data_IF_780795896194
#
_entry.id   IF_780795896194
#
_cell.length_a   1.000
_cell.length_b   1.000
_cell.length_c   1.000
_cell.angle_alpha   90.00
_cell.angle_beta   90.00
_cell.angle_gamma   90.00
#
_symmetry.space_group_name_H-M   'P 1'
#
loop_
_entity.id
_entity.type
_entity.pdbx_description
1 polymer ?
#
# COMPACT_ATOMS: atom_id res chain seq x y z
N UNK A 1 11.78 -41.47 -8.53
CA UNK A 1 11.08 -42.58 -9.03
C UNK A 1 9.71 -41.68 -8.64
N UNK A 2 9.20 -41.53 -6.92
CA UNK A 2 8.03 -41.14 -6.75
C UNK A 2 7.02 -39.99 -7.27
N UNK A 3 7.82 -38.97 -7.84
CA UNK A 3 7.20 -37.63 -8.26
C UNK A 3 6.71 -37.69 -9.92
N UNK A 4 7.22 -38.70 -10.75
CA UNK A 4 7.05 -39.19 -12.21
C UNK A 4 5.57 -40.14 -12.09
N UNK A 5 5.31 -40.80 -11.56
CA UNK A 5 3.98 -41.39 -11.63
C UNK A 5 2.89 -40.75 -10.65
N UNK A 6 2.94 -39.56 -10.47
CA UNK A 6 1.54 -38.35 -9.73
C UNK A 6 1.38 -37.82 -10.65
N UNK A 7 1.96 -37.70 -11.59
CA UNK A 7 2.12 -36.56 -12.79
C UNK A 7 1.04 -37.36 -14.09
N UNK A 8 1.42 -38.94 -13.63
CA UNK A 8 0.62 -39.52 -15.52
C UNK A 8 -0.70 -39.88 -15.15
N UNK A 9 -1.22 -40.01 -13.90
CA UNK A 9 -2.21 -40.14 -13.69
C UNK A 9 -3.93 -39.14 -13.57
N UNK A 10 -3.56 -37.89 -13.75
CA UNK A 10 -4.09 -36.76 -14.08
C UNK A 10 -4.35 -35.90 -15.49
N UNK A 11 -5.24 -36.30 -16.19
CA UNK A 11 -5.76 -36.02 -17.03
C UNK A 11 -6.60 -35.09 -16.87
N UNK A 12 -7.00 -34.37 -16.48
CA UNK A 12 -7.66 -32.86 -16.17
C UNK A 12 -6.77 -32.16 -16.71
N UNK A 13 -7.22 -31.34 -18.20
CA UNK A 13 -6.78 -30.88 -19.23
C UNK A 13 -6.47 -28.92 -18.78
N UNK A 14 -5.50 -28.88 -17.64
CA UNK A 14 -4.87 -27.85 -17.16
C UNK A 14 -3.84 -27.69 -18.66
N UNK A 15 -3.98 -26.38 -19.13
CA UNK A 15 -3.24 -25.91 -20.12
C UNK A 15 -1.96 -25.13 -19.38
N UNK A 16 -1.00 -25.78 -19.35
CA UNK A 16 0.40 -25.60 -19.19
C UNK A 16 0.94 -24.05 -19.77
N UNK A 17 0.50 -23.79 -20.72
CA UNK A 17 1.10 -22.69 -21.18
C UNK A 17 0.22 -21.48 -20.57
N UNK A 18 -1.08 -21.48 -19.93
CA UNK A 18 -2.01 -20.01 -19.51
C UNK A 18 -1.29 -20.00 -17.86
N UNK A 19 -0.77 -20.87 -17.27
CA UNK A 19 -0.05 -21.35 -16.02
C UNK A 19 1.09 -20.67 -16.07
N UNK A 20 2.18 -20.79 -17.05
CA UNK A 20 3.36 -20.01 -17.54
C UNK A 20 3.53 -18.63 -17.38
N UNK A 21 2.03 -18.01 -18.29
CA UNK A 21 1.64 -16.65 -18.99
C UNK A 21 1.39 -16.25 -17.19
N UNK A 22 0.85 -16.72 -16.29
CA UNK A 22 0.21 -16.10 -15.06
C UNK A 22 1.42 -16.02 -14.21
N UNK A 23 2.35 -16.73 -14.22
CA UNK A 23 3.18 -16.95 -13.23
C UNK A 23 4.19 -15.64 -13.13
N UNK A 24 4.53 -15.62 -15.01
CA UNK A 24 5.20 -14.77 -15.48
C UNK A 24 5.11 -12.94 -15.36
N UNK A 25 3.58 -13.03 -15.66
CA UNK A 25 3.10 -11.72 -15.23
C UNK A 25 2.92 -11.37 -13.55
N UNK A 26 3.09 -12.02 -12.40
CA UNK A 26 2.67 -12.06 -11.10
C UNK A 26 4.25 -11.80 -10.63
N UNK A 27 5.27 -12.28 -11.46
CA UNK A 27 6.70 -11.59 -11.19
C UNK A 27 6.88 -10.54 -11.21
N UNK A 28 6.36 -9.89 -13.03
CA UNK A 28 6.54 -8.81 -13.45
C UNK A 28 6.11 -7.87 -12.15
N UNK A 29 4.56 -8.25 -11.96
CA UNK A 29 3.95 -7.20 -10.84
C UNK A 29 4.77 -7.21 -9.82
N UNK A 30 5.31 -8.06 -8.92
CA UNK A 30 5.93 -8.23 -7.51
C UNK A 30 7.57 -7.42 -7.91
N UNK A 31 8.01 -7.57 -9.17
CA UNK A 31 9.41 -6.72 -9.40
C UNK A 31 8.99 -4.91 -9.08
N UNK A 32 7.66 -4.71 -10.21
CA UNK A 32 7.38 -3.67 -10.25
C UNK A 32 7.24 -2.56 -8.86
N UNK A 33 6.59 -3.44 -7.58
CA UNK A 33 6.63 -2.73 -6.16
C UNK A 33 8.10 -2.68 -5.64
N UNK A 34 8.50 -3.84 -5.69
CA UNK A 34 9.90 -4.19 -5.31
C UNK A 34 10.90 -3.07 -5.64
N UNK A 35 10.64 -2.56 -7.19
CA UNK A 35 11.63 -1.39 -7.59
C UNK A 35 10.77 0.04 -7.13
N UNK A 36 9.52 -0.10 -7.29
CA UNK A 36 9.29 1.12 -6.31
C UNK A 36 9.55 1.36 -4.54
N UNK A 37 10.01 0.22 -4.53
CA UNK A 37 10.44 0.66 -2.97
C UNK A 37 11.85 0.63 -2.73
N UNK A 38 12.92 -0.04 -3.16
CA UNK A 38 14.09 1.08 -3.76
C UNK A 38 14.54 1.84 -4.31
N UNK A 39 13.66 2.40 -5.57
CA UNK A 39 13.44 4.02 -5.39
C UNK A 39 13.33 4.86 -4.38
N UNK A 40 12.01 4.56 -3.91
CA UNK A 40 11.76 5.42 -2.31
C UNK A 40 12.96 5.45 -1.19
N UNK A 41 13.51 4.08 -1.14
CA UNK A 41 14.30 4.26 -0.24
C UNK A 41 15.42 5.49 -0.60
N UNK A 42 16.14 5.33 -1.71
CA UNK A 42 16.91 6.22 -2.73
C UNK A 42 16.29 7.61 -2.32
N UNK A 43 15.13 7.33 -2.79
CA UNK A 43 14.63 9.01 -2.13
C UNK A 43 14.53 9.50 -1.15
N UNK A 44 14.32 9.24 -0.02
CA UNK A 44 14.50 9.45 1.29
C UNK A 44 16.19 9.71 2.05
N UNK A 45 16.73 8.99 1.06
CA UNK A 45 18.67 9.45 1.52
C UNK A 45 18.73 9.45 2.90
N UNK A 46 18.45 8.13 2.92
CA UNK A 46 18.52 7.66 4.71
C UNK A 46 18.29 7.90 5.89
N UNK A 47 16.89 8.72 5.52
CA UNK A 47 15.53 8.87 6.68
C UNK A 47 15.03 8.11 6.93
N UNK A 48 15.88 6.93 7.89
CA UNK A 48 15.22 6.06 8.44
C UNK A 48 14.13 5.40 9.09
N UNK A 49 13.39 7.51 10.06
CA UNK A 49 12.12 6.98 10.04
C UNK A 49 11.51 7.14 9.03
N UNK A 50 11.16 7.72 7.96
CA UNK A 50 10.59 7.95 6.59
C UNK A 50 10.32 6.48 5.74
N UNK A 51 11.83 6.08 5.90
CA UNK A 51 11.47 4.03 5.39
C UNK A 51 11.07 3.26 6.33
N UNK A 52 11.37 3.65 7.48
CA UNK A 52 10.42 2.25 8.12
C UNK A 52 9.14 2.61 8.55
N UNK A 53 8.61 3.85 7.90
CA UNK A 53 7.32 4.39 8.24
C UNK A 53 6.37 3.71 6.88
N UNK A 54 6.95 4.00 5.65
CA UNK A 54 5.81 3.63 4.50
C UNK A 54 6.61 2.35 4.39
N UNK A 55 7.20 1.30 4.57
CA UNK A 55 7.49 0.26 4.55
C UNK A 55 6.32 -0.59 5.74
N UNK A 56 6.06 -0.33 6.72
CA UNK A 56 5.22 -1.01 7.60
C UNK A 56 3.96 -0.76 6.90
N UNK A 57 3.62 0.62 6.21
CA UNK A 57 2.28 1.31 5.61
C UNK A 57 1.95 0.36 4.73
N UNK A 58 3.33 -0.24 3.85
CA UNK A 58 3.15 -1.02 2.83
C UNK A 58 2.74 -2.23 3.36
N UNK A 59 3.30 -2.83 4.19
CA UNK A 59 3.43 -4.02 4.64
C UNK A 59 2.15 -4.65 5.11
N UNK A 60 1.15 -3.70 6.00
CA UNK A 60 -0.19 -3.68 6.39
C UNK A 60 -0.92 -3.07 4.91
N UNK A 61 -1.03 -2.67 4.07
CA UNK A 61 -1.73 -2.64 2.99
C UNK A 61 -1.68 -3.78 2.62
N UNK A 62 -0.56 -3.95 1.98
CA UNK A 62 -0.64 -5.60 1.25
C UNK A 62 -0.99 -6.52 2.17
N UNK A 63 -0.99 -6.83 3.59
CA UNK A 63 -1.36 -7.96 4.24
C UNK A 63 -3.13 -7.85 4.06
N UNK A 64 -3.07 -6.56 4.47
CA UNK A 64 -4.88 -6.24 4.75
C UNK A 64 -5.46 -6.58 3.41
N UNK A 65 -4.91 -5.91 1.91
CA UNK A 65 -5.58 -6.41 0.50
C UNK A 65 -5.73 -8.23 0.26
N UNK A 66 -5.05 -8.32 0.75
CA UNK A 66 -4.76 -9.80 0.48
C UNK A 66 -5.85 -10.23 1.19
N UNK A 67 -5.89 -10.55 2.39
CA UNK A 67 -7.02 -10.68 3.41
C UNK A 67 -8.47 -10.36 2.95
N UNK A 68 -8.62 -9.14 2.12
CA UNK A 68 -10.03 -8.97 1.68
C UNK A 68 -10.12 -9.38 0.35
N UNK A 69 -9.12 -9.83 -0.13
CA UNK A 69 -9.40 -10.62 -0.96
C UNK A 69 -9.57 -9.72 -2.72
N UNK A 70 -8.52 -9.02 -2.69
CA UNK A 70 -8.66 -7.78 -3.65
C UNK A 70 -7.95 -8.65 -4.96
N UNK A 71 -8.28 -8.48 -6.07
CA UNK A 71 -8.08 -8.72 -7.32
C UNK A 71 -6.10 -7.87 -7.55
N UNK A 72 -5.83 -8.39 -8.40
CA UNK A 72 -4.59 -8.37 -8.70
C UNK A 72 -3.61 -7.04 -9.05
N UNK A 73 -4.79 -6.29 -10.11
CA UNK A 73 -4.98 -4.78 -10.37
C UNK A 73 -4.90 -4.21 -9.24
N UNK A 74 -5.97 -4.20 -8.51
CA UNK A 74 -6.19 -3.39 -7.20
C UNK A 74 -5.18 -3.46 -6.26
N UNK A 75 -4.76 -5.04 -5.91
CA UNK A 75 -3.58 -5.10 -5.11
C UNK A 75 -2.27 -4.02 -5.44
N UNK A 76 -1.84 -4.34 -6.84
CA UNK A 76 -0.42 -3.55 -7.14
C UNK A 76 -1.03 -2.01 -6.83
N UNK A 77 -1.83 -1.61 -6.98
CA UNK A 77 -2.35 0.09 -6.82
C UNK A 77 -2.76 0.46 -5.88
N UNK A 78 -2.40 -0.64 -4.82
CA UNK A 78 -2.74 -0.31 -3.15
C UNK A 78 -1.34 -0.32 -2.48
N UNK A 79 -0.64 -1.22 -3.16
CA UNK A 79 0.82 -1.27 -2.46
C UNK A 79 1.68 -0.28 -2.94
N UNK A 80 1.75 0.15 -4.45
CA UNK A 80 2.36 1.00 -5.44
C UNK A 80 2.07 2.32 -4.49
N UNK A 81 0.75 2.65 -4.00
CA UNK A 81 0.26 3.81 -3.44
C UNK A 81 1.21 4.39 -1.99
N UNK A 82 0.68 3.19 -1.35
CA UNK A 82 1.63 2.57 0.26
C UNK A 82 2.42 3.16 0.36
N UNK A 83 3.57 2.66 -0.48
CA UNK A 83 5.12 2.90 -0.81
C UNK A 83 5.18 4.64 -1.27
N UNK A 84 4.40 5.39 -1.54
CA UNK A 84 4.29 7.08 -2.05
C UNK A 84 3.63 7.88 -1.05
N UNK A 85 3.19 7.13 -0.47
CA UNK A 85 1.99 8.07 0.18
C UNK A 85 2.36 9.32 0.84
N UNK A 86 3.40 9.14 1.65
CA UNK A 86 4.01 10.17 2.24
C UNK A 86 5.24 10.76 1.49
N UNK A 87 5.05 10.82 0.54
CA UNK A 87 6.41 11.22 -0.73
C UNK A 87 6.83 12.63 -0.31
N UNK A 88 5.61 13.17 -0.42
CA UNK A 88 5.83 15.23 0.03
C UNK A 88 6.12 15.47 1.05
N UNK A 89 6.16 14.68 2.40
CA UNK A 89 7.04 15.04 3.56
C UNK A 89 8.28 15.79 3.59
N UNK A 90 8.95 15.23 2.95
CA UNK A 90 10.76 15.91 2.88
C UNK A 90 10.37 17.58 2.20
N UNK A 91 9.36 17.52 1.07
CA UNK A 91 9.25 19.00 0.79
C UNK A 91 8.47 19.72 1.86
N UNK A 92 7.46 19.23 2.73
CA UNK A 92 6.28 19.73 3.49
C UNK A 92 7.17 20.34 4.63
N UNK A 93 8.44 19.62 4.80
CA UNK A 93 9.31 19.59 5.97
C UNK A 93 10.15 20.79 5.61
N UNK A 94 10.82 20.98 4.48
CA UNK A 94 11.47 22.00 3.91
C UNK A 94 10.75 23.36 3.62
N UNK A 95 9.59 23.36 3.22
CA UNK A 95 9.03 24.58 3.15
C UNK A 95 8.08 25.09 3.80
N UNK A 96 7.71 24.20 4.91
CA UNK A 96 6.57 24.72 5.63
C UNK A 96 7.01 24.12 7.35
N UNK A 97 8.34 23.94 7.36
CA UNK A 97 8.42 23.45 8.61
C UNK A 97 7.76 22.32 9.57
N UNK A 98 6.90 21.86 9.01
CA UNK A 98 6.13 20.31 9.14
C UNK A 98 4.97 19.85 7.58
N UNK A 99 5.34 18.44 8.27
CA UNK A 99 4.26 17.57 7.12
C UNK A 99 2.87 17.13 7.22
N UNK A 100 2.26 18.67 7.76
CA UNK A 100 0.99 18.54 8.00
C UNK A 100 -0.12 17.95 6.72
N UNK A 101 -1.19 16.65 7.19
CA UNK A 101 -1.81 16.12 6.07
C UNK A 101 -1.90 17.04 5.20
N UNK A 102 -2.93 18.41 4.75
CA UNK A 102 -3.44 19.25 4.10
C UNK A 102 -2.32 19.63 2.83
N UNK A 103 -1.11 19.84 3.66
CA UNK A 103 -0.09 20.30 3.00
C UNK A 103 0.74 19.30 2.00
N UNK A 104 0.26 18.06 2.58
CA UNK A 104 1.24 16.51 1.81
C UNK A 104 0.23 16.51 0.83
N UNK A 105 -1.41 16.55 0.89
CA UNK A 105 -2.16 16.32 -0.06
C UNK A 105 -1.63 17.50 -1.43
N UNK A 106 -1.87 18.56 -0.96
CA UNK A 106 -1.51 19.61 -2.30
C UNK A 106 -0.07 19.51 -3.08
N UNK A 107 0.80 18.85 -2.31
CA UNK A 107 2.11 18.63 -2.72
C UNK A 107 2.84 17.56 -3.61
N UNK A 108 1.87 16.41 -3.26
CA UNK A 108 1.81 15.31 -3.20
C UNK A 108 1.38 14.85 -4.97
N UNK A 109 1.04 15.75 -5.22
CA UNK A 109 0.26 15.07 -7.14
C UNK A 109 1.76 15.32 -8.16
N UNK A 110 2.08 16.61 -8.11
CA UNK A 110 3.51 16.60 -9.11
C UNK A 110 4.78 14.93 -8.30
N UNK A 111 4.89 15.31 -7.22
CA UNK A 111 5.72 14.40 -6.76
C UNK A 111 5.26 12.69 -7.35
N UNK A 112 4.34 12.84 -7.39
CA UNK A 112 3.90 11.27 -7.90
C UNK A 112 4.40 11.32 -8.96
N UNK A 113 3.74 12.12 -9.94
CA UNK A 113 3.95 11.82 -11.18
C UNK A 113 5.09 11.34 -11.75
N UNK A 114 6.19 12.26 -11.26
CA UNK A 114 7.40 12.15 -11.32
C UNK A 114 8.25 11.21 -10.85
N UNK A 115 7.61 10.64 -9.92
CA UNK A 115 8.05 9.39 -9.07
C UNK A 115 7.80 8.07 -10.22
N UNK A 116 6.79 7.94 -10.74
CA UNK A 116 6.22 6.73 -11.95
C UNK A 116 6.80 6.99 -13.30
N UNK A 117 7.53 8.11 -13.52
CA UNK A 117 8.47 8.51 -14.90
C UNK A 117 8.63 7.12 -15.87
N UNK A 118 9.49 7.04 -14.96
CA UNK A 118 10.39 5.80 -14.92
C UNK A 118 10.45 3.92 -14.58
N UNK A 119 9.44 3.84 -13.97
CA UNK A 119 8.80 2.66 -14.20
C UNK A 119 7.65 2.50 -14.61
N UNK A 120 7.13 1.09 -14.98
CA UNK A 120 6.44 0.39 -16.01
C UNK A 120 4.87 -0.06 -15.33
N UNK A 121 4.35 1.76 -14.89
CA UNK A 121 3.04 1.59 -14.13
C UNK A 121 2.33 2.26 -15.27
N UNK A 122 1.20 2.00 -15.63
CA UNK A 122 0.00 2.46 -16.31
C UNK A 122 0.09 3.83 -16.37
N UNK A 123 -0.35 5.00 -17.13
CA UNK A 123 -0.86 6.19 -16.99
C UNK A 123 -2.31 6.66 -15.80
N UNK A 124 -3.00 5.96 -16.00
CA UNK A 124 -4.27 5.63 -15.34
C UNK A 124 -3.97 5.01 -13.79
N UNK A 125 -3.36 4.12 -13.59
CA UNK A 125 -2.70 3.86 -11.92
C UNK A 125 -1.71 4.73 -11.83
N UNK A 126 -1.34 5.28 -12.46
CA UNK A 126 -0.61 6.72 -11.55
C UNK A 126 -1.39 7.45 -10.81
N UNK A 127 -2.58 7.73 -12.41
CA UNK A 127 -3.79 8.92 -11.45
C UNK A 127 -4.37 8.27 -10.65
N UNK A 128 -4.43 7.13 -10.19
CA UNK A 128 -5.44 6.51 -9.07
C UNK A 128 -4.23 6.67 -8.03
N UNK A 129 -3.19 6.33 -7.95
CA UNK A 129 -2.11 6.61 -7.18
C UNK A 129 -2.32 7.96 -6.58
N UNK A 130 -2.24 8.90 -7.26
CA UNK A 130 -1.59 10.33 -7.19
C UNK A 130 -2.62 10.85 -6.27
N UNK A 131 -4.14 10.27 -6.90
CA UNK A 131 -5.66 10.81 -6.48
C UNK A 131 -5.20 10.78 -4.71
N UNK A 132 -5.17 9.21 -4.37
CA UNK A 132 -5.49 8.11 -2.98
C UNK A 132 -4.19 9.34 -2.12
N UNK A 133 -2.83 9.57 -2.90
CA UNK A 133 -1.99 10.17 -2.31
C UNK A 133 -2.14 11.39 -2.13
N UNK A 134 -3.07 12.23 -2.53
CA UNK A 134 -3.78 13.52 -2.68
C UNK A 134 -4.64 13.60 -1.34
N UNK A 135 -5.46 12.22 -1.47
CA UNK A 135 -6.77 12.29 -0.01
C UNK A 135 -6.24 11.25 1.27
N UNK A 136 -4.99 10.61 1.26
CA UNK A 136 -4.77 9.90 2.49
C UNK A 136 -4.78 10.20 3.49
N UNK A 137 -4.84 11.27 4.06
CA UNK A 137 -5.71 11.76 5.05
C UNK A 137 -6.69 12.98 5.44
N UNK A 138 -7.90 12.26 4.73
CA UNK A 138 -9.28 12.46 4.16
C UNK A 138 -10.27 11.04 4.50
N UNK A 139 -10.67 11.52 5.81
CA UNK A 139 -11.19 9.90 5.78
C UNK A 139 -12.83 10.28 5.77
N UNK A 140 -13.12 11.09 4.69
CA UNK A 140 -14.62 11.02 4.01
C UNK A 140 -14.47 11.13 2.25
N UNK A 141 -15.72 10.28 2.40
CA UNK A 141 -16.10 10.25 0.76
C UNK A 141 -14.88 8.92 -0.04
N UNK A 142 -14.92 8.43 1.08
CA UNK A 142 -14.00 6.94 0.88
C UNK A 142 -15.07 6.25 -0.34
N UNK A 143 -14.45 6.25 -1.70
CA UNK A 143 -14.90 5.51 -2.85
C UNK A 143 -14.29 4.14 -3.44
N UNK A 144 -13.55 3.59 -2.54
CA UNK A 144 -13.10 2.14 -2.86
C UNK A 144 -12.09 1.66 -2.17
N UNK A 145 -11.86 0.22 -1.86
CA UNK A 145 -11.47 -0.35 -1.32
C UNK A 145 -9.68 -0.44 -0.75
N UNK A 146 -9.51 0.02 -2.06
CA UNK A 146 -7.96 0.87 -1.87
C UNK A 146 -7.70 1.81 -1.22
N UNK A 147 -8.30 2.70 -1.24
CA UNK A 147 -8.61 4.14 -0.50
C UNK A 147 -8.77 3.39 0.87
N UNK A 148 -10.02 3.06 0.86
CA UNK A 148 -9.95 2.44 2.58
C UNK A 148 -9.04 1.65 3.29
N UNK A 149 -8.50 0.55 2.58
CA UNK A 149 -6.72 -0.18 2.98
C UNK A 149 -5.76 0.78 3.35
N UNK A 150 -5.67 1.76 2.53
CA UNK A 150 -4.77 3.12 2.60
C UNK A 150 -4.58 3.83 3.81
N UNK A 151 -5.87 4.11 4.00
CA UNK A 151 -6.23 5.27 5.54
C UNK A 151 -6.16 4.05 6.77
N UNK A 152 -6.24 2.50 6.38
CA UNK A 152 -6.50 1.85 7.61
C UNK A 152 -5.29 1.04 8.07
N UNK A 153 -4.19 1.09 7.05
CA UNK A 153 -2.58 0.86 7.33
C UNK A 153 -1.99 1.81 7.52
N UNK A 154 -1.70 3.12 7.35
CA UNK A 154 -1.25 4.47 7.60
C UNK A 154 -1.74 4.49 9.11
N UNK A 155 -2.95 4.84 9.70
CA UNK A 155 -3.14 4.93 10.84
C UNK A 155 -2.76 3.51 11.65
N UNK A 156 -2.80 2.38 11.59
CA UNK A 156 -2.32 1.22 12.66
C UNK A 156 -0.84 1.56 12.38
N UNK A 157 -0.10 2.10 11.29
CA UNK A 157 1.19 2.34 11.74
C UNK A 157 1.34 4.12 12.63
N UNK A 158 0.53 4.58 12.18
CA UNK A 158 0.87 6.16 13.29
C UNK A 158 0.46 5.81 13.97
N UNK A 159 -0.54 5.31 14.61
CA UNK A 159 -1.01 4.91 16.20
C UNK A 159 -0.07 4.27 17.09
N UNK A 160 1.01 3.33 16.34
CA UNK A 160 2.09 3.08 17.46
C UNK A 160 3.28 4.27 17.34
N UNK A 161 3.71 4.48 16.26
CA UNK A 161 4.85 5.91 16.05
C UNK A 161 4.75 6.86 16.78
N UNK A 162 3.31 7.26 17.10
CA UNK A 162 2.72 8.32 17.76
C UNK A 162 2.46 8.17 19.20
N UNK A 163 2.32 6.94 19.51
CA UNK A 163 1.28 6.64 20.82
C UNK A 163 0.13 7.00 20.96
N UNK A 164 -0.36 6.75 20.17
CA UNK A 164 -2.31 7.67 20.11
C UNK A 164 -3.10 6.34 21.32
N UNK A 165 -3.59 7.71 22.32
CA UNK A 165 -4.44 7.22 23.03
C UNK A 165 -5.33 5.82 22.86
N UNK A 166 -6.06 4.97 23.60
CA UNK A 166 -6.69 3.93 23.15
C UNK A 166 -7.79 4.62 23.52
N UNK A 167 -8.59 5.69 23.93
CA UNK A 167 -9.93 6.76 23.22
C UNK A 167 -9.46 7.02 22.03
N UNK A 168 -8.33 7.57 21.24
CA UNK A 168 -8.44 7.81 20.19
C UNK A 168 -8.23 6.68 19.02
N UNK A 169 -7.87 5.51 19.55
CA UNK A 169 -8.26 3.74 18.86
C UNK A 169 -9.38 3.44 18.51
N UNK A 170 -10.00 3.91 20.01
CA UNK A 170 -11.08 3.35 20.30
C UNK A 170 -12.33 4.05 19.27
N UNK A 171 -12.03 5.71 19.30
CA UNK A 171 -12.41 6.28 17.93
C UNK A 171 -12.79 6.20 17.01
N UNK A 172 -11.56 5.58 16.16
CA UNK A 172 -10.73 5.52 14.98
C UNK A 172 -11.34 3.96 14.52
N UNK A 173 -11.59 3.27 15.16
CA UNK A 173 -12.21 1.84 15.45
C UNK A 173 -13.65 2.02 14.78
N UNK A 174 -14.04 2.74 15.28
CA UNK A 174 -15.70 3.27 15.42
C UNK A 174 -16.50 4.07 14.20
N UNK A 175 -15.54 4.55 13.21
CA UNK A 175 -15.70 6.21 12.66
C UNK A 175 -14.82 5.93 11.49
N UNK A 176 -13.94 5.08 11.55
CA UNK A 176 -12.63 5.22 9.96
C UNK A 176 -12.80 3.38 9.54
N UNK A 177 -12.51 2.93 10.41
CA UNK A 177 -12.20 1.29 10.34
C UNK A 177 -13.39 0.74 9.83
N UNK A 178 -13.18 -0.54 8.49
CA UNK A 178 -14.41 -0.48 7.72
C UNK A 178 -14.15 -1.81 7.02
N UNK A 179 -12.80 -2.26 7.26
CA UNK A 179 -12.36 -4.08 6.53
C UNK A 179 -12.40 -4.63 7.86
N UNK A 180 -13.00 -6.06 7.63
CA UNK A 180 -13.07 -6.89 8.82
C UNK A 180 -11.14 -7.39 9.11
N UNK A 181 -10.75 -7.07 8.29
CA UNK A 181 -8.86 -7.48 8.20
C UNK A 181 -8.20 -6.50 9.12
N UNK A 182 -8.93 -5.32 9.14
CA UNK A 182 -8.60 -3.90 9.05
C UNK A 182 -8.76 -4.18 11.05
N UNK A 183 -9.88 -4.40 10.77
CA UNK A 183 -10.79 -3.97 12.07
C UNK A 183 -9.84 -5.06 13.42
N UNK A 184 -9.68 -6.36 13.10
CA UNK A 184 -8.64 -7.61 13.48
C UNK A 184 -7.51 -6.68 13.88
N UNK A 185 -6.85 -6.52 13.11
CA UNK A 185 -5.66 -6.16 13.46
C UNK A 185 -5.85 -4.98 14.82
N UNK A 186 -6.09 -4.17 14.05
CA UNK A 186 -6.50 -2.75 15.00
C UNK A 186 -6.81 -3.31 16.58
N UNK A 187 -7.42 -4.15 16.66
CA UNK A 187 -8.34 -4.55 17.78
C UNK A 187 -7.30 -5.86 18.81
N UNK A 188 -6.83 -6.10 17.85
CA UNK A 188 -5.42 -6.92 18.07
C UNK A 188 -3.92 -6.77 18.62
N UNK A 189 -3.59 -5.45 18.02
CA UNK A 189 -2.40 -4.20 18.24
C UNK A 189 -2.74 -3.52 19.90
N UNK A 190 -3.88 -3.11 19.92
CA UNK A 190 -3.67 -1.73 20.49
C UNK A 190 -5.02 -1.96 21.56
N UNK A 191 -6.11 -2.72 21.52
CA UNK A 191 -6.96 -3.12 22.26
C UNK A 191 -6.88 -4.29 23.13
N UNK A 192 -6.28 -5.00 23.28
CA UNK A 192 -6.01 -6.17 23.75
C UNK A 192 -6.11 -5.64 25.72
#
# INVERSE_FOLDING_TARGET
MIIREFLENNDSGIDFEDTDIDIKEKEKKNMIVSNAIEKMIDFYQGSQHDINHFLKVWSYARNIGQMEGLDDHTQEVLELTAVVHDISCPLCREKYGNANGKKQELESPPLVSEFFKDLPVAEEDVKRISWLVAHHHTYTGVDGIDYQILLEADYLVNAGESSYSRENVQHMLETVFQTESGIRLLKSIYLR
#
